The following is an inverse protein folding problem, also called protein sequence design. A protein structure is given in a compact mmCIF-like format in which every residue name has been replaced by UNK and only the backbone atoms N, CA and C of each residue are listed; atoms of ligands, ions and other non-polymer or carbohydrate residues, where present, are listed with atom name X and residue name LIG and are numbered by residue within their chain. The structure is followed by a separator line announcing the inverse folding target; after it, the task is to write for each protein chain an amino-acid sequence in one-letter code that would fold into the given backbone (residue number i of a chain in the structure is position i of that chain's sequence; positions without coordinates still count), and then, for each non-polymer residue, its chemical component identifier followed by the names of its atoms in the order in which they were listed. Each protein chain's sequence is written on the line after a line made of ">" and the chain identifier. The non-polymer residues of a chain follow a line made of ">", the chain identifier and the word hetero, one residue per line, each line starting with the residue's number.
data_IF_675716025131
#
_entry.id   IF_675716025131
#
_cell.length_a   1.000
_cell.length_b   1.000
_cell.length_c   1.000
_cell.angle_alpha   90.00
_cell.angle_beta   90.00
_cell.angle_gamma   90.00
#
_symmetry.space_group_name_H-M   'P 1'
#
loop_
_entity.id
_entity.type
_entity.pdbx_description
1 polymer ?
#
# COMPACT_ATOMS: atom_id res chain seq x y z
N UNK A 1 -6.71 -7.91 -13.04
CA UNK A 1 -6.36 -6.91 -11.58
C UNK A 1 -6.62 -5.89 -11.98
N UNK A 2 -7.16 -4.84 -11.49
CA UNK A 2 -7.40 -3.15 -11.61
C UNK A 2 -6.97 -2.35 -10.48
N UNK A 3 -5.77 -1.68 -10.83
CA UNK A 3 -5.52 -0.65 -10.33
C UNK A 3 -6.18 0.73 -9.62
N UNK A 4 -6.20 0.95 -8.51
CA UNK A 4 -6.61 2.84 -8.26
C UNK A 4 -5.31 2.97 -7.78
N UNK A 5 -4.50 4.25 -8.63
CA UNK A 5 -3.22 4.59 -8.17
C UNK A 5 -3.99 5.89 -6.93
N UNK A 6 -3.01 6.18 -5.69
CA UNK A 6 -2.73 7.13 -5.28
C UNK A 6 -2.37 8.39 -5.85
N UNK A 7 -2.59 9.94 -5.34
CA UNK A 7 -1.88 10.52 -6.01
C UNK A 7 -1.27 11.11 -4.83
N UNK A 8 0.20 11.86 -5.18
CA UNK A 8 0.81 12.36 -4.65
C UNK A 8 1.21 13.87 -5.24
N UNK A 9 1.57 15.05 -4.30
CA UNK A 9 1.77 16.47 -4.39
C UNK A 9 3.33 16.50 -4.21
N UNK A 10 4.19 17.27 -5.31
CA UNK A 10 5.60 17.92 -5.27
C UNK A 10 5.40 19.16 -6.38
N UNK A 11 6.23 20.21 -5.50
CA UNK A 11 6.89 21.17 -5.95
C UNK A 11 4.88 22.51 -6.32
N UNK A 12 3.99 21.31 -5.53
CA UNK A 12 2.71 22.74 -6.20
C UNK A 12 1.95 21.42 -6.90
N UNK A 13 2.22 20.63 -7.77
CA UNK A 13 1.91 19.88 -8.78
C UNK A 13 1.51 18.26 -8.49
N UNK A 14 0.55 18.25 -8.69
CA UNK A 14 -0.62 16.58 -7.98
C UNK A 14 -0.34 15.63 -9.35
N UNK A 15 0.63 14.63 -9.03
CA UNK A 15 0.49 13.65 -10.06
C UNK A 15 -0.88 11.78 -9.62
N UNK A 16 -0.57 11.35 -9.97
CA UNK A 16 -1.56 9.79 -10.20
C UNK A 16 -0.17 8.83 -10.15
N UNK A 17 0.21 7.94 -9.07
CA UNK A 17 0.92 7.01 -9.42
C UNK A 17 0.76 6.10 -10.00
N UNK A 18 0.29 5.73 -11.06
CA UNK A 18 -0.01 4.79 -12.08
C UNK A 18 1.30 3.84 -12.27
N UNK A 19 1.16 2.58 -12.70
CA UNK A 19 1.77 1.72 -12.47
C UNK A 19 2.88 1.34 -13.78
N UNK A 20 2.35 2.21 -14.71
CA UNK A 20 3.36 2.34 -15.75
C UNK A 20 4.08 3.63 -15.51
N UNK A 21 4.45 4.39 -14.53
CA UNK A 21 4.97 5.68 -13.97
C UNK A 21 4.62 6.98 -15.38
N UNK A 22 3.49 6.80 -15.78
CA UNK A 22 3.22 7.84 -16.71
C UNK A 22 3.15 9.09 -16.79
N UNK A 23 3.06 9.60 -15.51
CA UNK A 23 2.73 11.25 -14.93
C UNK A 23 4.39 11.49 -14.16
N UNK A 24 4.82 10.83 -14.05
CA UNK A 24 5.97 11.11 -13.11
C UNK A 24 7.27 9.54 -13.43
N UNK A 25 8.51 9.86 -13.90
CA UNK A 25 9.61 9.83 -13.86
C UNK A 25 10.34 8.93 -12.36
N UNK A 26 10.30 8.11 -11.93
CA UNK A 26 10.90 7.40 -10.54
C UNK A 26 12.23 7.71 -10.19
N UNK A 27 12.90 7.93 -11.42
CA UNK A 27 14.20 8.17 -11.08
C UNK A 27 13.92 9.92 -10.64
N UNK A 28 13.56 11.06 -11.32
CA UNK A 28 13.46 12.21 -11.07
C UNK A 28 12.35 12.11 -9.98
N UNK A 29 11.86 11.90 -9.59
CA UNK A 29 10.96 11.75 -8.41
C UNK A 29 11.70 11.83 -7.28
N UNK A 30 12.60 11.11 -7.22
CA UNK A 30 13.40 10.49 -6.12
C UNK A 30 14.98 11.44 -6.23
N UNK A 31 15.30 11.88 -7.56
CA UNK A 31 16.03 13.24 -7.22
C UNK A 31 15.67 14.34 -6.63
N UNK A 32 14.32 14.59 -6.98
CA UNK A 32 13.72 15.99 -5.98
C UNK A 32 13.67 15.58 -4.70
N UNK A 33 13.27 14.15 -4.85
CA UNK A 33 12.94 14.47 -2.99
C UNK A 33 15.23 14.52 -2.22
N UNK A 34 15.96 13.78 -3.42
CA UNK A 34 17.61 13.67 -2.51
C UNK A 34 17.75 15.73 -2.54
N UNK A 35 17.14 16.50 -3.55
CA UNK A 35 17.57 17.81 -3.54
C UNK A 35 16.61 18.49 -2.25
N UNK A 36 15.74 18.15 -1.66
CA UNK A 36 15.13 18.57 -0.51
C UNK A 36 13.23 19.09 -0.88
N UNK A 37 13.17 18.31 -1.50
CA UNK A 37 11.54 18.61 -2.05
C UNK A 37 10.88 17.98 -1.31
N UNK A 38 9.66 18.12 -1.20
CA UNK A 38 8.70 17.63 0.05
C UNK A 38 7.83 17.41 -0.85
N UNK A 39 7.38 15.55 -0.77
CA UNK A 39 6.27 14.91 -1.27
C UNK A 39 5.09 15.10 -0.50
N UNK A 40 3.72 15.04 -0.90
CA UNK A 40 2.54 14.25 0.33
C UNK A 40 1.93 13.72 -0.65
N UNK A 41 0.89 12.57 0.13
CA UNK A 41 0.52 11.45 -0.16
C UNK A 41 -1.13 11.85 -0.30
N UNK A 42 -2.29 11.59 -1.16
CA UNK A 42 -3.52 11.29 -0.81
C UNK A 42 -3.70 10.03 -0.49
N UNK A 43 -4.38 9.78 0.07
CA UNK A 43 -5.01 8.31 -0.06
C UNK A 43 -7.05 8.31 -1.26
N UNK A 44 -6.76 7.30 -2.16
CA UNK A 44 -8.19 6.86 -2.66
C UNK A 44 -9.38 7.79 -1.96
N UNK A 45 -10.12 8.49 -2.27
CA UNK A 45 -11.51 8.39 -1.38
C UNK A 45 -12.50 7.89 -1.89
N UNK A 46 -13.72 7.42 -1.23
CA UNK A 46 -14.69 7.01 -1.46
C UNK A 46 -15.27 6.98 -3.05
N UNK A 47 -15.13 8.19 -3.68
CA UNK A 47 -15.76 8.28 -4.59
C UNK A 47 -15.35 7.97 -6.41
N UNK A 48 -13.70 7.90 -5.92
CA UNK A 48 -12.48 7.07 -6.45
C UNK A 48 -12.79 5.42 -6.52
N UNK A 49 -13.34 5.57 -5.37
CA UNK A 49 -13.87 3.84 -5.31
C UNK A 49 -15.18 3.32 -5.84
N UNK A 50 -15.61 4.89 -5.60
CA UNK A 50 -17.36 4.25 -6.17
C UNK A 50 -17.39 3.80 -7.94
N UNK A 51 -16.47 5.18 -8.40
CA UNK A 51 -16.53 5.42 -10.04
C UNK A 51 -15.83 3.98 -10.43
N UNK A 52 -14.97 3.46 -9.72
CA UNK A 52 -14.27 2.45 -10.32
C UNK A 52 -15.10 1.40 -9.98
N UNK A 53 -15.10 1.18 -8.94
CA UNK A 53 -16.28 -0.52 -8.93
C UNK A 53 -17.33 -0.27 -9.12
N UNK A 54 -18.40 1.19 -10.13
CA UNK A 54 -19.17 1.17 -10.73
C UNK A 54 -19.24 0.34 -12.07
N UNK A 55 -17.94 0.91 -12.84
CA UNK A 55 -17.43 0.70 -14.01
C UNK A 55 -17.17 -1.11 -14.14
N UNK A 56 -16.67 -1.55 -12.96
CA UNK A 56 -16.95 -3.22 -13.02
C UNK A 56 -17.85 -3.85 -13.02
N UNK A 57 -18.69 -2.94 -12.43
CA UNK A 57 -19.71 -3.84 -11.67
C UNK A 57 -20.73 -3.94 -13.00
N UNK A 58 -20.63 -2.90 -13.81
CA UNK A 58 -21.74 -2.66 -15.07
C UNK A 58 -21.27 -4.01 -16.22
N UNK A 59 -20.40 -4.60 -15.95
CA UNK A 59 -20.14 -5.74 -16.57
C UNK A 59 -20.17 -6.62 -16.42
N UNK A 60 -21.02 -6.71 -15.68
CA UNK A 60 -21.49 -8.17 -14.10
C UNK A 60 -20.57 -9.07 -13.88
N UNK A 61 -19.68 -7.90 -13.38
CA UNK A 61 -18.11 -9.24 -12.62
C UNK A 61 -18.37 -8.67 -11.25
N UNK A 62 -18.15 -9.43 -10.07
CA UNK A 62 -18.23 -9.52 -8.56
C UNK A 62 -16.73 -8.52 -8.29
N UNK A 63 -16.69 -7.71 -7.33
CA UNK A 63 -15.17 -7.34 -6.76
C UNK A 63 -14.70 -7.99 -5.53
N UNK A 64 -13.10 -8.10 -5.61
CA UNK A 64 -12.41 -8.38 -4.26
C UNK A 64 -11.52 -7.43 -4.63
N UNK A 65 -11.77 -6.17 -3.69
CA UNK A 65 -11.32 -4.86 -3.23
C UNK A 65 -10.15 -5.45 -2.13
N UNK A 66 -8.84 -5.38 -2.89
CA UNK A 66 -7.29 -5.62 -1.69
C UNK A 66 -7.04 -4.23 -1.12
N UNK A 67 -6.99 -3.51 -0.46
CA UNK A 67 -6.37 -2.50 0.00
C UNK A 67 -4.96 -2.05 0.62
N UNK A 68 -4.17 -1.12 0.71
CA UNK A 68 -3.61 -0.79 1.70
C UNK A 68 -3.46 -1.08 2.45
N UNK A 69 -2.69 -0.94 3.95
CA UNK A 69 -2.46 -1.54 5.02
C UNK A 69 -3.89 -0.05 6.02
N UNK A 70 -4.69 -0.31 6.53
CA UNK A 70 -5.64 0.15 7.26
C UNK A 70 -4.31 1.61 7.78
N UNK A 71 -3.84 0.69 9.08
CA UNK A 71 -2.76 1.56 10.25
C UNK A 71 -1.58 2.11 9.00
N UNK A 72 -1.49 2.80 7.98
CA UNK A 72 -0.83 3.70 7.06
C UNK A 72 -1.48 4.69 6.36
N UNK A 73 -2.68 4.10 5.60
CA UNK A 73 -3.69 5.01 4.69
C UNK A 73 -5.36 4.77 5.12
N UNK A 74 -5.72 5.62 5.16
CA UNK A 74 -7.62 5.33 5.11
C UNK A 74 -8.17 4.84 4.01
N UNK A 75 -7.28 4.72 2.65
CA UNK A 75 -7.51 3.89 1.73
C UNK A 75 -8.53 2.72 1.73
N UNK A 76 -7.98 1.78 2.89
CA UNK A 76 -8.96 0.13 3.25
C UNK A 76 -10.69 1.04 3.57
N UNK A 77 -10.34 2.26 4.47
CA UNK A 77 -11.97 2.53 4.99
C UNK A 77 -12.82 2.73 3.54
N UNK A 78 -11.96 3.20 2.86
CA UNK A 78 -12.75 4.22 1.71
C UNK A 78 -13.33 3.13 0.94
N UNK A 79 -12.42 2.53 0.69
CA UNK A 79 -12.94 1.18 -0.40
C UNK A 79 -14.38 0.51 0.99
N UNK A 80 -14.10 0.35 1.66
CA UNK A 80 -15.23 -0.57 2.75
C UNK A 80 -16.36 0.10 2.14
N UNK A 81 -16.41 1.90 2.26
CA UNK A 81 -17.57 2.53 2.92
C UNK A 81 -18.06 2.58 0.76
N UNK A 82 -17.43 2.67 0.23
CA UNK A 82 -17.93 2.67 -1.56
C UNK A 82 -18.77 1.53 -1.51
N UNK A 83 -17.60 0.04 -1.26
CA UNK A 83 -18.13 -0.97 -1.01
C UNK A 83 -19.96 -1.37 -0.45
N UNK A 84 -20.00 -0.85 0.48
CA UNK A 84 -21.52 -0.66 1.04
C UNK A 84 -22.43 -0.11 0.46
N UNK A 85 -22.22 1.46 0.05
CA UNK A 85 -22.88 2.09 -0.95
C UNK A 85 -23.21 1.95 -1.86
N UNK A 86 -22.88 1.09 -2.89
CA UNK A 86 -22.77 0.09 -4.05
C UNK A 86 -23.57 -1.10 -3.95
N UNK A 87 -24.07 -1.76 -2.85
CA UNK A 87 -24.98 -2.72 -2.33
C UNK A 87 -26.19 -2.36 -3.08
N UNK A 88 -27.02 -0.91 -2.89
CA UNK A 88 -27.85 -1.51 -3.02
C UNK A 88 -28.29 -1.19 -5.04
N UNK A 89 -27.32 -0.26 -5.19
CA UNK A 89 -27.39 0.01 -6.60
C UNK A 89 -27.02 -1.38 -7.43
N UNK A 90 -26.23 -2.69 -6.60
CA UNK A 90 -25.89 -4.01 -7.78
C UNK A 90 -26.25 -4.75 -6.59
N UNK A 91 -27.81 -5.45 -6.49
CA UNK A 91 -27.99 -6.20 -5.16
C UNK A 91 -27.38 -7.52 -5.31
N UNK A 92 -27.30 -8.03 -6.92
CA UNK A 92 -26.64 -9.10 -7.29
C UNK A 92 -25.31 -9.62 -7.50
N UNK A 93 -24.66 -8.43 -6.91
CA UNK A 93 -22.84 -8.80 -7.29
C UNK A 93 -22.52 -9.12 -5.74
N UNK A 94 -21.29 -9.20 -5.79
CA UNK A 94 -20.50 -9.82 -4.76
C UNK A 94 -19.38 -8.36 -4.67
N UNK A 95 -19.73 -7.60 -3.72
CA UNK A 95 -18.54 -5.99 -3.48
C UNK A 95 -17.46 -6.58 -2.39
N UNK A 96 -16.64 -7.21 -2.25
CA UNK A 96 -16.10 -7.76 -0.61
C UNK A 96 -14.27 -7.26 -0.75
N UNK A 97 -13.93 -6.77 0.76
CA UNK A 97 -12.96 -5.77 0.88
C UNK A 97 -12.57 -6.76 1.72
N UNK A 98 -10.86 -6.85 1.60
CA UNK A 98 -10.11 -7.02 2.68
C UNK A 98 -9.20 -5.76 2.90
N UNK A 99 -8.56 -5.45 4.10
CA UNK A 99 -6.99 -5.06 4.67
C UNK A 99 -6.22 -5.85 4.37
N UNK A 100 -4.97 -5.86 3.97
CA UNK A 100 -3.95 -6.50 3.15
C UNK A 100 -2.76 -6.42 4.54
N UNK A 101 -3.21 -5.15 5.79
CA UNK A 101 -2.14 -5.25 6.57
C UNK A 101 -0.62 -5.39 5.73
N UNK A 102 -0.77 -4.91 4.35
CA UNK A 102 0.38 -5.01 3.72
C UNK A 102 0.62 -3.43 3.19
N UNK A 103 2.08 -3.65 2.63
CA UNK A 103 2.41 -1.98 2.02
C UNK A 103 3.44 -2.44 0.77
N UNK A 104 3.21 -1.92 -0.13
CA UNK A 104 4.66 -1.91 -1.52
C UNK A 104 4.21 -3.06 -1.85
N UNK A 105 5.44 -3.35 -2.14
CA UNK A 105 5.90 -5.25 -2.66
C UNK A 105 4.95 -6.29 -1.93
N UNK A 106 4.93 -6.07 -0.89
CA UNK A 106 3.83 -7.31 -0.09
C UNK A 106 3.03 -6.99 -0.37
N UNK A 107 2.17 -5.80 -0.61
CA UNK A 107 0.86 -5.59 -1.02
C UNK A 107 0.45 -6.52 -2.26
N UNK A 108 1.68 -5.88 -3.12
CA UNK A 108 1.88 -6.92 -4.42
C UNK A 108 2.08 -8.07 -4.89
N UNK A 109 2.66 -8.95 -3.74
CA UNK A 109 3.06 -10.42 -3.85
C UNK A 109 1.13 -10.91 -3.18
N UNK A 110 0.86 -9.84 -2.15
CA UNK A 110 -0.67 -10.72 -1.80
C UNK A 110 -1.35 -10.61 -2.80
N UNK A 111 -1.56 -9.61 -3.62
CA UNK A 111 -2.62 -9.87 -4.83
C UNK A 111 -2.29 -10.22 -5.78
N UNK A 112 -0.69 -11.01 -6.30
CA UNK A 112 -0.45 -11.75 -7.04
C UNK A 112 -0.94 -13.05 -6.71
N UNK A 113 -0.86 -13.68 -5.00
CA UNK A 113 -1.21 -14.63 -4.44
C UNK A 113 -3.01 -14.99 -4.92
N UNK A 114 -3.64 -14.18 -4.41
CA UNK A 114 -5.08 -13.83 -4.73
C UNK A 114 -5.43 -13.97 -5.81
N UNK A 115 -4.65 -13.42 -6.44
CA UNK A 115 -4.84 -14.09 -8.69
C UNK A 115 -4.44 -15.04 -8.54
N UNK A 116 -3.72 -16.06 -8.31
CA UNK A 116 -3.33 -17.05 -8.33
C UNK A 116 -4.20 -18.31 -8.27
N UNK A 117 -5.25 -17.95 -7.13
CA UNK A 117 -5.71 -18.76 -6.77
C UNK A 117 -7.54 -18.38 -7.38
N UNK A 118 -7.36 -17.44 -8.02
CA UNK A 118 -8.44 -16.79 -9.28
C UNK A 118 -8.09 -17.39 -10.31
N UNK A 119 -6.93 -17.63 -11.04
CA UNK A 119 -6.74 -18.16 -11.90
C UNK A 119 -7.06 -20.06 -12.05
N UNK A 120 -6.87 -20.56 -10.37
CA UNK A 120 -7.30 -22.42 -10.73
C UNK A 120 -8.67 -21.97 -10.37
N UNK A 121 -9.61 -21.37 -10.74
CA UNK A 121 -10.55 -21.26 -11.10
C UNK A 121 -11.54 -21.62 -9.64
N UNK A 122 -11.20 -20.75 -8.31
CA UNK A 122 -11.63 -20.44 -6.95
C UNK A 122 -12.67 -19.13 -7.66
N UNK A 123 -13.60 -19.06 -6.74
CA UNK A 123 -14.49 -18.44 -6.58
C UNK A 123 -14.54 -16.67 -5.95
N UNK A 124 -14.94 -15.96 -5.73
CA UNK A 124 -14.82 -14.68 -5.20
C UNK A 124 -14.96 -15.69 -3.62
N UNK A 125 -15.96 -16.28 -3.19
CA UNK A 125 -16.12 -16.95 -1.92
C UNK A 125 -15.36 -17.42 -1.42
N UNK A 126 -14.66 -17.72 -2.00
CA UNK A 126 -13.27 -18.98 -1.71
C UNK A 126 -11.99 -18.56 -1.59
N UNK A 127 -11.72 -17.05 -2.77
CA UNK A 127 -10.64 -16.32 -2.66
C UNK A 127 -10.54 -15.12 -1.41
N UNK A 128 -11.46 -15.08 -1.14
CA UNK A 128 -11.83 -13.75 0.40
C UNK A 128 -11.27 -14.48 1.19
N UNK A 129 -11.64 -15.72 1.90
CA UNK A 129 -11.28 -16.56 3.06
C UNK A 129 -9.86 -16.83 2.88
N UNK A 130 -9.47 -17.49 1.67
CA UNK A 130 -8.22 -17.16 1.71
C UNK A 130 -7.09 -16.35 1.91
N UNK A 131 -7.52 -14.96 1.34
CA UNK A 131 -6.68 -13.94 1.43
C UNK A 131 -6.75 -13.21 3.16
N UNK A 132 -8.14 -13.74 3.79
CA UNK A 132 -7.56 -13.38 5.46
C UNK A 132 -6.88 -14.25 5.79
N UNK A 133 -6.82 -15.32 5.79
CA UNK A 133 -5.87 -16.56 6.42
C UNK A 133 -4.30 -16.10 5.66
N UNK A 134 -3.96 -15.42 4.34
CA UNK A 134 -3.14 -15.52 3.67
C UNK A 134 -1.76 -14.17 4.35
N UNK A 135 -3.14 -13.28 4.71
CA UNK A 135 -2.22 -11.96 4.58
C UNK A 135 -1.59 -11.33 6.18
N UNK A 136 -1.41 -12.27 6.89
CA UNK A 136 -0.55 -12.66 8.01
C UNK A 136 0.22 -13.08 8.01
N UNK A 137 0.48 -13.97 6.75
CA UNK A 137 1.74 -14.82 6.02
C UNK A 137 2.49 -13.77 5.49
N UNK A 138 2.44 -12.96 5.19
CA UNK A 138 3.04 -11.92 4.19
C UNK A 138 4.38 -11.13 4.58
N UNK A 139 5.33 -11.70 5.00
CA UNK A 139 6.36 -11.16 5.95
C UNK A 139 7.30 -9.83 4.68
N UNK A 140 7.13 -9.07 5.59
CA UNK A 140 7.70 -7.65 4.95
C UNK A 140 9.14 -7.67 6.00
N UNK A 141 10.13 -7.07 5.08
CA UNK A 141 11.76 -6.81 5.24
C UNK A 141 11.92 -5.84 4.48
N UNK A 142 12.24 -4.49 4.92
CA UNK A 142 12.48 -3.05 4.43
C UNK A 142 13.98 -2.16 5.31
N UNK A 143 14.34 -1.54 4.24
CA UNK A 143 15.38 -0.36 5.00
C UNK A 143 15.06 0.85 4.42
N UNK A 144 15.06 1.72 4.59
CA UNK A 144 15.40 3.24 4.33
C UNK A 144 16.62 3.99 4.18
N UNK A 145 16.94 5.34 3.25
CA UNK A 145 17.83 5.66 3.21
C UNK A 145 17.86 6.89 4.57
N UNK A 146 16.74 7.17 4.87
CA UNK A 146 15.85 8.30 5.91
C UNK A 146 14.48 8.12 6.47
N UNK A 147 15.06 8.11 7.92
CA UNK A 147 13.85 7.70 8.60
C UNK A 147 12.70 9.07 8.51
N UNK A 148 13.25 10.29 8.45
CA UNK A 148 12.72 11.39 8.13
C UNK A 148 11.77 11.14 7.70
N UNK A 149 12.09 10.58 6.48
CA UNK A 149 10.59 10.89 5.20
C UNK A 149 9.38 9.81 5.98
N UNK A 150 9.65 8.98 6.26
CA UNK A 150 8.71 8.61 7.03
C UNK A 150 8.07 8.97 8.28
N UNK A 151 8.95 9.82 9.29
CA UNK A 151 8.59 10.36 10.54
C UNK A 151 7.39 11.61 9.53
N UNK A 152 8.10 12.45 8.62
CA UNK A 152 7.54 13.58 8.28
C UNK A 152 5.91 13.23 7.32
N UNK A 153 6.24 12.31 6.65
CA UNK A 153 4.55 11.11 6.67
C UNK A 153 3.95 10.63 7.75
N UNK A 154 4.19 11.09 8.95
CA UNK A 154 3.06 10.56 10.01
C UNK A 154 3.14 8.85 10.06
N UNK A 155 3.93 8.40 9.47
CA UNK A 155 4.14 6.81 9.19
C UNK A 155 4.97 5.68 9.96
N UNK A 156 5.71 6.73 11.36
CA UNK A 156 6.17 5.74 12.36
C UNK A 156 6.08 7.09 13.21
N UNK A 157 6.63 6.43 14.18
CA UNK A 157 6.01 7.28 15.57
C UNK A 157 7.16 8.10 16.19
N UNK A 158 6.95 9.32 16.76
CA UNK A 158 8.25 9.84 17.27
C UNK A 158 9.61 9.06 17.78
N UNK A 159 9.17 7.87 19.04
CA UNK A 159 9.88 7.22 19.27
C UNK A 159 11.00 6.27 18.11
N UNK A 160 10.27 5.97 17.19
CA UNK A 160 11.37 5.67 15.94
C UNK A 160 11.92 6.32 15.44
N UNK A 161 11.63 8.02 15.71
CA UNK A 161 12.51 8.90 15.17
C UNK A 161 13.75 8.89 16.08
N UNK A 162 13.93 8.30 16.45
CA UNK A 162 15.33 8.33 17.62
C UNK A 162 16.18 7.38 16.88
N UNK A 163 16.07 6.88 15.94
CA UNK A 163 16.98 6.10 15.44
C UNK A 163 17.50 6.88 14.18
N UNK A 164 17.03 8.03 13.64
CA UNK A 164 17.61 8.70 12.49
C UNK A 164 18.64 9.90 12.19
N UNK A 165 18.94 10.14 13.53
CA UNK A 165 19.44 10.95 14.06
C UNK A 165 21.55 10.88 13.84
N UNK A 166 21.91 9.77 13.43
CA UNK A 166 23.32 9.27 13.15
C UNK A 166 23.77 9.34 11.71
N UNK A 167 24.51 10.02 11.19
CA UNK A 167 24.83 9.91 9.50
C UNK A 167 25.68 8.75 9.67
N UNK A 168 24.78 7.87 8.67
CA UNK A 168 25.09 6.12 7.65
C UNK A 168 24.91 5.22 9.09
N UNK A 169 23.65 5.79 9.74
CA UNK A 169 22.43 4.49 10.07
C UNK A 169 21.40 4.51 9.65
N UNK A 170 21.53 3.37 9.25
CA UNK A 170 20.05 2.63 7.92
C UNK A 170 19.28 1.66 9.23
N UNK A 171 18.06 1.98 9.17
CA UNK A 171 16.80 1.11 10.18
C UNK A 171 16.65 -0.20 9.08
N UNK A 172 16.55 -1.08 9.97
CA UNK A 172 16.39 -2.42 9.42
C UNK A 172 14.27 -2.34 9.75
N UNK A 173 13.82 -2.33 9.17
CA UNK A 173 12.33 -2.55 9.55
C UNK A 173 11.63 -3.45 8.70
N UNK A 174 10.24 -4.10 9.53
CA UNK A 174 9.25 -4.91 9.34
C UNK A 174 8.21 -4.42 9.63
N UNK A 175 6.66 -5.05 8.76
CA UNK A 175 5.42 -4.20 9.26
C UNK A 175 4.94 -5.49 10.21
N UNK A 176 4.45 -5.19 11.20
CA UNK A 176 3.81 -5.62 12.31
C UNK A 176 2.56 -6.51 11.85
N UNK A 177 1.89 -7.40 12.58
CA UNK A 177 0.55 -8.03 12.56
C UNK A 177 -0.35 -7.16 12.51
N UNK A 178 -0.36 -5.63 12.43
CA UNK A 178 -1.61 -4.77 12.54
C UNK A 178 -1.17 -3.70 11.43
N UNK A 179 -0.15 -4.34 10.92
CA UNK A 179 -0.17 -3.58 9.33
C UNK A 179 0.76 -2.13 9.84
N UNK A 180 1.74 -2.00 10.58
CA UNK A 180 2.48 -0.88 11.21
C UNK A 180 3.82 -1.04 10.82
N UNK A 181 4.57 0.17 10.66
CA UNK A 181 6.19 0.63 10.07
C UNK A 181 6.37 -0.12 11.47
N UNK A 182 7.70 -0.52 11.72
CA UNK A 182 8.12 -0.71 12.84
C UNK A 182 9.80 -1.47 12.74
N UNK A 183 10.70 -0.74 13.37
CA UNK A 183 12.06 -0.30 13.73
C UNK A 183 12.42 -1.98 14.16
N UNK A 184 13.12 -2.80 13.47
CA UNK A 184 13.84 -3.96 14.52
C UNK A 184 15.17 -3.98 14.79
N UNK A 185 16.05 -3.39 14.06
CA UNK A 185 17.51 -3.14 14.48
C UNK A 185 18.05 -1.89 13.70
N UNK A 186 19.30 -2.03 13.45
CA UNK A 186 19.87 -0.92 13.23
C UNK A 186 21.96 -1.17 12.54
N UNK A 187 21.91 -1.05 10.85
CA UNK A 187 22.92 -1.23 10.41
C UNK A 187 23.61 -0.18 9.88
N UNK A 188 25.07 -0.22 9.62
CA UNK A 188 25.84 0.98 9.35
C UNK A 188 26.13 1.25 8.00
N UNK A 189 25.56 2.08 7.11
CA UNK A 189 25.89 2.12 5.60
C UNK A 189 25.03 1.48 5.14
N UNK A 190 24.61 1.66 4.08
CA UNK A 190 23.67 0.98 2.76
C UNK A 190 23.61 -0.55 2.88
N UNK A 191 25.28 -0.99 2.21
CA UNK A 191 25.35 -2.49 1.79
C UNK A 191 25.03 -3.30 3.31
N UNK A 192 25.33 -2.86 4.61
CA UNK A 192 24.87 -3.41 6.15
C UNK A 192 23.70 -3.77 5.93
N UNK A 193 22.71 -2.52 5.52
CA UNK A 193 21.18 -2.46 6.24
C UNK A 193 20.43 -4.10 5.19
N UNK A 194 21.26 -3.56 4.12
CA UNK A 194 20.29 -4.78 2.86
C UNK A 194 21.05 -5.92 3.10
N UNK A 195 22.20 -6.42 3.55
CA UNK A 195 22.45 -7.39 4.33
C UNK A 195 21.92 -8.14 5.63
N UNK A 196 21.68 -7.33 6.43
CA UNK A 196 20.74 -7.14 6.95
C UNK A 196 18.98 -7.83 7.30
N UNK A 197 18.80 -7.34 5.74
CA UNK A 197 17.38 -7.96 5.28
C UNK A 197 17.09 -9.72 4.87
N UNK A 198 18.69 -10.46 4.91
CA UNK A 198 18.33 -11.66 4.66
C UNK A 198 19.24 -12.63 5.24
#
# INVERSE_FOLDING_TARGET
>A
VTVLPLSFTIQGETYENTPDNREMDPALFYDMLRAGELATTSAVNVGEFEEKMREILKTGKDILSISFSSALSTTSQSSVIAAEELKDEFPDAKILTVDSLCASLGQGLFVYLCAQEQKKGKTIDEVKPFAEETKGRVCHWFTVDDLNHLKRGGRINAATALFGTMLAIKPVMHVDDEGRLIPVSKARGRKASLTALV
#
